data_IF_602710445367
#
_entry.id   IF_602710445367
#
_cell.length_a   1.000
_cell.length_b   1.000
_cell.length_c   1.000
_cell.angle_alpha   90.00
_cell.angle_beta   90.00
_cell.angle_gamma   90.00
#
_symmetry.space_group_name_H-M   'P 1'
#
loop_
_entity.id
_entity.type
_entity.pdbx_description
1 polymer ?
#
# COMPACT_ATOMS: atom_id res chain seq x y z
N UNK A 1 11.20 5.80 -8.89
CA UNK A 1 11.25 5.57 -7.60
C UNK A 1 10.56 4.25 -7.57
N UNK A 2 10.28 3.72 -6.24
CA UNK A 2 10.05 2.60 -6.13
C UNK A 2 9.39 2.10 -4.75
N UNK A 3 8.25 1.89 -4.59
CA UNK A 3 7.87 1.65 -3.04
C UNK A 3 8.60 0.61 -2.69
N UNK A 4 9.20 0.84 -1.03
CA UNK A 4 9.93 -0.05 -0.42
C UNK A 4 9.08 -0.36 0.38
N UNK A 5 7.90 -1.24 0.82
CA UNK A 5 6.56 -2.06 0.77
C UNK A 5 7.57 -3.10 2.12
N UNK A 6 8.74 -3.71 1.67
CA UNK A 6 9.28 -4.40 3.00
C UNK A 6 9.85 -4.13 3.87
N UNK A 7 10.06 -2.64 3.99
CA UNK A 7 11.13 -2.32 4.69
C UNK A 7 10.06 -2.36 6.24
N UNK A 8 8.74 -2.72 6.53
CA UNK A 8 7.78 -2.98 7.10
C UNK A 8 8.11 -4.11 8.21
N UNK A 9 9.21 -5.07 7.59
CA UNK A 9 9.46 -5.84 8.56
C UNK A 9 10.72 -5.02 9.58
N UNK A 10 11.36 -4.27 8.97
CA UNK A 10 12.55 -3.73 9.77
C UNK A 10 11.83 -3.07 10.43
N UNK A 11 10.90 -2.34 10.78
CA UNK A 11 9.97 -1.30 11.43
C UNK A 11 9.22 -2.39 12.31
N UNK A 12 8.42 -3.76 11.97
CA UNK A 12 8.32 -4.42 13.14
C UNK A 12 8.95 -4.90 13.82
N UNK A 13 10.24 -5.79 13.70
CA UNK A 13 10.89 -6.61 14.31
C UNK A 13 11.63 -5.91 15.23
N UNK A 14 11.86 -3.89 14.75
CA UNK A 14 12.99 -3.22 15.37
C UNK A 14 14.33 -3.93 15.04
N UNK A 15 14.75 -4.55 13.72
CA UNK A 15 15.76 -4.76 13.21
C UNK A 15 17.08 -4.00 13.36
N UNK A 16 16.85 -2.83 13.20
CA UNK A 16 17.47 -1.26 12.48
C UNK A 16 18.35 -1.36 11.25
N UNK A 17 17.87 -2.21 10.41
CA UNK A 17 18.46 -2.73 9.14
C UNK A 17 18.55 -1.16 8.31
N UNK A 18 17.56 -0.44 8.35
CA UNK A 18 17.77 1.00 7.79
C UNK A 18 17.76 2.28 8.38
N UNK A 19 18.69 3.12 8.10
CA UNK A 19 17.99 4.40 9.66
C UNK A 19 16.95 4.80 9.63
N UNK A 20 16.38 5.12 10.50
CA UNK A 20 14.84 5.22 10.90
C UNK A 20 14.12 6.61 9.88
N UNK A 21 15.06 7.36 9.78
CA UNK A 21 14.28 8.91 8.96
C UNK A 21 13.95 8.25 7.43
N UNK A 22 14.51 6.76 6.93
CA UNK A 22 14.58 6.71 5.81
C UNK A 22 12.49 6.42 5.09
N UNK A 23 11.84 6.02 6.39
CA UNK A 23 10.75 5.62 6.40
C UNK A 23 9.82 7.01 6.83
N UNK A 24 9.99 8.12 7.01
CA UNK A 24 9.72 9.22 6.78
C UNK A 24 9.96 9.79 5.64
N UNK A 25 10.34 10.09 5.15
CA UNK A 25 11.17 10.50 3.58
C UNK A 25 10.65 9.55 3.00
N UNK A 26 10.50 8.53 2.59
CA UNK A 26 9.99 7.51 1.65
C UNK A 26 7.81 7.59 1.62
N UNK A 27 7.86 7.78 2.95
CA UNK A 27 6.31 7.67 3.02
C UNK A 27 5.90 9.41 2.72
N UNK A 28 6.56 10.42 3.31
CA UNK A 28 6.04 12.05 2.90
C UNK A 28 6.49 11.83 1.11
N UNK A 29 7.45 11.16 0.54
CA UNK A 29 7.55 10.86 -0.98
C UNK A 29 6.28 10.29 -1.65
N UNK A 30 5.98 9.46 -1.19
CA UNK A 30 4.90 8.53 -1.62
C UNK A 30 3.58 9.35 -1.66
N UNK A 31 3.50 10.05 -0.76
CA UNK A 31 2.24 11.08 -0.54
C UNK A 31 2.00 12.10 -1.64
N UNK A 32 3.08 12.43 -2.11
CA UNK A 32 3.32 13.07 -3.74
C UNK A 32 2.71 12.51 -5.34
N UNK A 33 2.73 10.86 -4.84
CA UNK A 33 2.48 10.12 -6.09
C UNK A 33 1.39 9.21 -5.69
N UNK A 34 0.15 9.88 -4.90
CA UNK A 34 -0.81 9.20 -5.11
C UNK A 34 -2.02 9.08 -5.96
N UNK A 35 -2.63 8.52 -6.45
CA UNK A 35 -3.71 8.57 -8.09
C UNK A 35 -4.78 8.02 -7.21
N UNK A 36 -5.71 8.46 -7.94
CA UNK A 36 -7.23 8.30 -7.63
C UNK A 36 -7.68 6.76 -6.78
N UNK A 37 -7.05 5.83 -7.18
CA UNK A 37 -7.56 4.30 -6.80
C UNK A 37 -6.27 3.75 -6.06
N UNK A 38 -5.14 4.60 -5.76
CA UNK A 38 -4.24 4.13 -4.87
C UNK A 38 -2.54 4.34 -5.49
N UNK A 39 -1.61 4.54 -4.64
CA UNK A 39 -0.15 4.35 -5.08
C UNK A 39 0.49 3.60 -5.88
N UNK A 40 0.96 4.20 -7.11
CA UNK A 40 1.94 2.98 -8.42
C UNK A 40 2.91 2.25 -7.58
N UNK A 41 3.40 1.40 -7.97
CA UNK A 41 4.35 0.58 -7.76
C UNK A 41 5.87 1.02 -7.92
N UNK A 42 6.39 2.06 -8.89
CA UNK A 42 7.20 2.55 -8.86
C UNK A 42 6.91 3.49 -10.27
N UNK A 43 8.02 4.14 -10.87
CA UNK A 43 7.76 5.58 -11.84
C UNK A 43 7.66 4.54 -13.36
N UNK A 44 7.50 2.97 -13.67
CA UNK A 44 7.47 2.77 -15.04
C UNK A 44 6.12 2.67 -15.32
N UNK A 45 5.16 2.50 -14.45
CA UNK A 45 3.32 2.11 -14.52
C UNK A 45 3.01 2.18 -13.49
N UNK A 46 1.68 2.59 -13.64
CA UNK A 46 0.22 2.95 -12.95
C UNK A 46 -0.29 2.04 -12.28
N UNK A 47 -0.34 0.61 -12.52
CA UNK A 47 -0.75 -0.15 -11.58
C UNK A 47 0.36 -0.66 -10.49
N UNK A 48 -0.37 -1.31 -9.41
CA UNK A 48 -0.33 -1.09 -7.66
C UNK A 48 -0.72 -2.33 -7.45
N UNK A 49 0.49 -2.90 -6.63
CA UNK A 49 -0.38 -4.15 -5.36
C UNK A 49 -0.90 -4.00 -4.10
N UNK A 50 -1.97 -3.83 -4.24
CA UNK A 50 -2.89 -3.18 -2.86
C UNK A 50 -2.57 -3.71 -2.05
N UNK A 51 -1.79 -5.00 -1.89
CA UNK A 51 -1.36 -5.50 -0.24
C UNK A 51 -0.29 -5.24 0.01
N UNK A 52 0.56 -4.18 -0.86
CA UNK A 52 1.84 -3.74 -0.67
C UNK A 52 1.64 -2.14 -0.81
N UNK A 53 0.67 -1.64 -0.85
CA UNK A 53 -0.08 -0.38 -0.26
C UNK A 53 -0.34 -0.52 1.38
N UNK A 54 -1.08 -1.41 1.64
CA UNK A 54 -1.27 -1.79 3.02
C UNK A 54 -0.13 -1.55 4.06
N UNK A 55 1.10 -2.41 3.86
CA UNK A 55 2.37 -3.03 4.16
C UNK A 55 2.83 -1.23 4.11
N UNK A 56 2.91 -0.53 3.26
CA UNK A 56 3.30 0.58 3.09
C UNK A 56 2.92 1.43 4.22
N UNK A 57 1.18 1.64 4.02
CA UNK A 57 0.46 1.99 4.59
C UNK A 57 0.69 2.13 6.00
N UNK A 58 0.88 1.04 6.68
CA UNK A 58 1.61 0.67 7.93
C UNK A 58 2.80 1.11 8.57
N UNK A 59 3.22 1.38 7.74
CA UNK A 59 4.92 1.93 8.18
C UNK A 59 4.80 3.51 8.72
N UNK A 60 3.10 4.42 8.16
CA UNK A 60 2.87 5.87 9.04
C UNK A 60 3.40 5.75 10.47
N UNK A 61 3.11 7.05 10.93
CA UNK A 61 3.67 7.29 12.34
C UNK A 61 2.31 7.25 13.09
N UNK A 62 1.17 7.80 12.22
CA UNK A 62 -0.29 7.94 12.73
C UNK A 62 -1.75 7.62 12.02
N UNK A 63 -2.44 7.56 12.58
CA UNK A 63 -3.81 6.66 11.89
C UNK A 63 -3.96 7.84 10.30
N UNK A 64 -4.14 9.22 10.57
CA UNK A 64 -4.38 10.65 9.24
C UNK A 64 -3.48 10.09 8.40
N UNK A 65 -2.17 10.07 8.43
CA UNK A 65 -1.01 9.60 7.37
C UNK A 65 -1.36 8.17 6.89
N UNK A 66 -1.92 7.24 7.98
CA UNK A 66 -2.44 6.01 7.52
C UNK A 66 -3.39 6.22 6.40
N UNK A 67 -4.47 6.59 6.54
CA UNK A 67 -5.92 6.88 5.84
C UNK A 67 -5.82 7.65 4.65
N UNK A 68 -4.77 7.78 4.61
CA UNK A 68 -4.20 9.14 3.07
C UNK A 68 -3.63 7.91 2.21
N UNK A 69 -3.17 7.00 2.37
CA UNK A 69 -2.87 5.86 1.59
C UNK A 69 -3.98 4.63 1.37
N UNK A 70 -4.70 4.13 2.44
CA UNK A 70 -6.03 3.78 2.29
C UNK A 70 -7.53 4.16 1.84
N UNK A 71 -7.44 5.77 2.20
CA UNK A 71 -8.78 6.26 1.42
C UNK A 71 -8.71 5.90 -0.42
N UNK A 72 -7.94 5.59 -1.24
CA UNK A 72 -7.90 5.56 -2.58
C UNK A 72 -7.96 3.95 -2.76
N UNK A 73 -7.65 3.31 -1.90
CA UNK A 73 -7.81 1.82 -2.55
C UNK A 73 -8.86 1.41 -1.50
N UNK A 74 -9.64 2.02 -0.68
CA UNK A 74 -10.92 1.88 -0.16
C UNK A 74 -11.68 2.84 -1.80
N UNK A 75 -11.82 3.54 -2.15
CA UNK A 75 -11.83 4.27 -3.73
C UNK A 75 -12.21 2.82 -4.59
N UNK A 76 -10.83 2.68 -4.79
CA UNK A 76 -10.79 1.37 -6.08
C UNK A 76 -11.42 0.41 -5.79
N UNK A 77 -11.77 -0.46 -4.28
CA UNK A 77 -13.03 -1.21 -4.25
C UNK A 77 -14.53 -0.94 -4.63
N UNK A 78 -14.71 0.34 -3.99
CA UNK A 78 -16.09 0.30 -4.23
C UNK A 78 -16.66 1.27 -5.52
N UNK A 79 -15.50 1.39 -6.16
CA UNK A 79 -15.85 2.34 -7.64
C UNK A 79 -15.47 1.22 -8.70
N UNK A 80 -14.63 0.02 -8.22
CA UNK A 80 -13.94 -0.61 -9.93
C UNK A 80 -15.38 -0.84 -10.43
N UNK A 81 -15.23 -0.79 -11.73
CA UNK A 81 -15.95 -1.30 -12.85
C UNK A 81 -15.47 -2.84 -13.25
N UNK A 82 -14.40 -3.87 -12.70
CA UNK A 82 -13.93 -4.37 -13.36
C UNK A 82 -14.81 -5.94 -12.64
N UNK A 83 -15.61 -6.40 -13.43
CA UNK A 83 -16.49 -7.91 -13.03
C UNK A 83 -15.65 -8.81 -12.58
N UNK A 84 -14.39 -9.08 -11.57
CA UNK A 84 -13.54 -10.13 -11.13
C UNK A 84 -14.01 -10.18 -9.51
N UNK A 85 -13.88 -11.16 -8.82
CA UNK A 85 -13.55 -10.92 -7.44
C UNK A 85 -12.31 -9.88 -6.97
N UNK A 86 -12.33 -9.15 -6.13
CA UNK A 86 -11.35 -7.65 -5.90
C UNK A 86 -10.09 -8.57 -6.04
N UNK A 87 -9.44 -7.42 -7.17
CA UNK A 87 -8.00 -8.09 -7.63
C UNK A 87 -7.18 -6.92 -6.50
N UNK A 88 -6.19 -7.86 -6.95
CA UNK A 88 -4.50 -7.13 -5.89
C UNK A 88 -4.06 -7.07 -6.45
N UNK A 89 -3.94 -6.55 -8.26
CA UNK A 89 -3.37 -5.69 -8.90
C UNK A 89 -3.61 -5.42 -9.62
N UNK A 90 -4.28 -3.84 -9.90
CA UNK A 90 -5.01 -2.93 -10.43
C UNK A 90 -4.33 -1.53 -11.54
N UNK A 91 -5.28 -0.83 -12.33
CA UNK A 91 -4.67 0.17 -12.26
C UNK A 91 -5.10 1.30 -11.21
N UNK A 92 -4.01 2.03 -10.89
CA UNK A 92 -4.44 3.02 -9.47
C UNK A 92 -4.59 4.51 -10.51
N UNK A 93 -4.46 4.23 -11.57
CA UNK A 93 -5.27 5.83 -12.59
C UNK A 93 -7.04 5.59 -12.78
N UNK A 94 -7.08 4.83 -13.41
CA UNK A 94 -8.68 4.39 -13.89
C UNK A 94 -9.18 3.17 -12.99
N UNK A 95 -8.49 2.59 -12.41
CA UNK A 95 -9.19 1.57 -11.13
C UNK A 95 -9.25 -0.14 -11.68
N UNK A 96 -8.76 -0.33 -12.89
CA UNK A 96 -9.01 -1.14 -13.64
C UNK A 96 -8.73 -2.55 -13.23
N UNK A 97 -8.81 -3.41 -13.47
CA UNK A 97 -8.20 -4.77 -13.61
C UNK A 97 -7.04 -5.14 -14.24
N UNK A 98 -5.77 -5.30 -13.45
CA UNK A 98 -4.27 -5.94 -14.77
C UNK A 98 -4.29 -7.57 -14.39
N UNK A 99 -4.24 -7.66 -13.48
CA UNK A 99 -4.07 -9.51 -13.57
C UNK A 99 -4.55 -9.70 -11.96
N UNK A 100 -4.33 -10.98 -11.66
CA UNK A 100 -4.23 -11.95 -10.68
C UNK A 100 -5.99 -11.49 -10.19
N UNK A 101 -6.84 -13.04 -9.18
CA UNK A 101 -7.42 -12.24 -8.59
C UNK A 101 -8.02 -13.47 -7.69
N UNK A 102 -8.98 -13.14 -6.41
CA UNK A 102 -8.90 -14.23 -5.49
C UNK A 102 -8.19 -14.75 -4.97
N UNK A 103 -6.90 -14.12 -4.76
CA UNK A 103 -5.63 -14.67 -3.55
C UNK A 103 -5.25 -14.43 -2.72
N UNK A 104 -4.85 -15.14 -1.76
CA UNK A 104 -4.91 -15.28 -0.13
C UNK A 104 -3.61 -14.20 0.23
N UNK A 105 -3.32 -13.70 -0.96
CA UNK A 105 -2.01 -12.78 -0.55
C UNK A 105 -3.18 -10.99 0.15
N UNK A 106 -4.28 -11.68 -0.48
CA UNK A 106 -4.83 -9.87 0.15
C UNK A 106 -5.05 -10.11 1.87
N UNK A 107 -4.54 -11.26 2.21
CA UNK A 107 -4.43 -11.24 3.72
C UNK A 107 -3.78 -9.92 4.20
N UNK A 108 -2.56 -9.41 3.54
CA UNK A 108 -1.85 -8.09 3.57
C UNK A 108 -2.74 -7.19 4.05
N UNK A 109 -3.78 -6.94 3.50
CA UNK A 109 -4.82 -6.30 4.70
C UNK A 109 -4.88 -5.64 6.50
N UNK A 110 -4.37 -6.86 6.57
CA UNK A 110 -4.25 -7.33 8.28
C UNK A 110 -2.59 -6.30 8.23
N UNK A 111 -2.11 -6.08 8.05
CA UNK A 111 -1.10 -5.36 8.60
C UNK A 111 -0.96 -4.53 9.49
N UNK A 112 -1.51 -3.56 9.38
CA UNK A 112 -1.68 -2.66 10.38
C UNK A 112 -2.21 -2.61 11.49
N UNK A 113 -3.11 -3.88 11.81
CA UNK A 113 -3.43 -4.89 13.10
C UNK A 113 -2.31 -5.65 13.27
N UNK A 114 -1.29 -6.23 12.40
CA UNK A 114 -0.11 -6.99 13.20
C UNK A 114 0.64 -5.86 13.99
N UNK A 115 0.94 -4.86 13.30
CA UNK A 115 1.55 -3.92 14.08
C UNK A 115 0.93 -3.56 15.04
N UNK A 116 0.06 -3.13 14.87
CA UNK A 116 -0.69 -2.99 16.36
C UNK A 116 -0.69 -3.78 17.67
N UNK A 117 -0.39 -5.59 17.13
CA UNK A 117 -0.61 -6.14 17.87
C UNK A 117 1.14 -6.71 18.22
N UNK A 118 1.88 -5.69 17.82
CA UNK A 118 3.32 -6.69 18.49
C UNK A 118 3.63 -5.17 19.04
N UNK A 119 3.47 -3.82 19.03
CA UNK A 119 3.76 -2.74 19.59
C UNK A 119 3.75 -2.96 21.06
#
# INVERSE_FOLDING_TARGET
>A
WSQKYNMIWDKMWNLNLFPNNVIDKEINYYLTKQNPYGLPLDSRKEYTKSDWIMWTAAMSSDLETFKKFIDPLYKYINETTSRVPISDWHHTDSGEWVGFKARSVIGGYWMQVLMDKTR
#
